data_IF_026522394718
#
_entry.id   IF_026522394718
#
_cell.length_a   1.000
_cell.length_b   1.000
_cell.length_c   1.000
_cell.angle_alpha   90.00
_cell.angle_beta   90.00
_cell.angle_gamma   90.00
#
_symmetry.space_group_name_H-M   'P 1'
#
loop_
_entity.id
_entity.type
_entity.pdbx_description
1 polymer ?
#
# COMPACT_ATOMS: atom_id res chain seq x y z
N UNK A 1 12.37 14.25 27.20
CA UNK A 1 12.84 14.70 25.96
C UNK A 1 11.82 13.55 25.39
N UNK A 2 10.63 13.78 25.11
CA UNK A 2 9.34 12.64 24.83
C UNK A 2 8.38 13.12 23.87
N UNK A 3 8.58 14.37 22.89
CA UNK A 3 8.14 14.86 22.13
C UNK A 3 8.26 14.76 20.36
N UNK A 4 9.74 14.14 20.60
CA UNK A 4 10.92 14.26 19.16
C UNK A 4 10.61 12.96 18.23
N UNK A 5 10.55 12.10 18.76
CA UNK A 5 10.24 10.65 18.37
C UNK A 5 8.49 10.23 17.49
N UNK A 6 7.53 11.09 17.65
CA UNK A 6 6.74 11.23 16.99
C UNK A 6 6.60 11.73 15.22
N UNK A 7 7.58 12.82 15.17
CA UNK A 7 8.02 13.30 14.27
C UNK A 7 8.61 12.51 13.21
N UNK A 8 9.83 12.11 13.89
CA UNK A 8 10.68 11.44 12.81
C UNK A 8 10.66 9.78 12.22
N UNK A 9 9.07 9.06 13.12
CA UNK A 9 8.41 8.21 12.31
C UNK A 9 7.60 8.60 11.40
N UNK A 10 7.01 9.60 11.38
CA UNK A 10 6.09 9.87 10.36
C UNK A 10 6.53 10.44 8.83
N UNK A 11 8.14 10.98 9.25
CA UNK A 11 8.98 11.95 8.44
C UNK A 11 9.72 10.91 7.27
N UNK A 12 9.91 9.54 7.84
CA UNK A 12 10.14 8.00 7.66
C UNK A 12 9.97 7.36 6.76
N UNK A 13 8.34 7.64 7.12
CA UNK A 13 7.00 6.89 6.03
C UNK A 13 6.51 7.67 5.30
N UNK A 14 6.67 8.99 4.64
CA UNK A 14 6.29 9.30 3.73
C UNK A 14 7.23 10.09 2.88
N UNK A 15 8.59 10.07 3.18
CA UNK A 15 9.82 10.24 1.68
C UNK A 15 9.84 9.35 0.96
N UNK A 16 10.48 7.93 1.83
CA UNK A 16 10.59 7.02 0.91
C UNK A 16 9.65 6.53 -0.13
N UNK A 17 8.40 6.24 0.30
CA UNK A 17 7.27 5.75 -0.55
C UNK A 17 6.83 6.19 -1.79
N UNK A 18 7.31 7.43 -2.13
CA UNK A 18 6.71 8.30 -3.14
C UNK A 18 7.83 7.53 -4.86
N UNK A 19 8.69 7.57 -4.39
CA UNK A 19 9.38 6.76 -5.54
C UNK A 19 9.50 5.67 -5.99
N UNK A 20 9.43 4.56 -4.73
CA UNK A 20 8.54 3.34 -4.56
C UNK A 20 7.25 2.76 -5.30
N UNK A 21 6.16 3.80 -4.88
CA UNK A 21 4.94 4.09 -4.97
C UNK A 21 4.87 4.36 -6.41
N UNK A 22 6.01 5.49 -7.13
CA UNK A 22 5.68 6.06 -8.68
C UNK A 22 6.49 4.51 -10.01
N UNK A 23 7.72 4.25 -9.04
CA UNK A 23 8.08 2.90 -9.90
C UNK A 23 7.34 1.57 -9.95
N UNK A 24 6.76 1.36 -9.00
CA UNK A 24 5.71 0.24 -8.74
C UNK A 24 4.41 0.19 -9.96
N UNK A 25 3.51 1.56 -9.36
CA UNK A 25 2.91 2.05 -10.50
C UNK A 25 3.11 1.96 -11.97
N UNK A 26 4.05 2.62 -12.38
CA UNK A 26 4.61 2.99 -14.13
C UNK A 26 5.11 1.31 -14.30
N UNK A 27 5.79 0.24 -13.84
CA UNK A 27 6.38 -0.81 -14.20
C UNK A 27 4.71 -2.18 -14.15
N UNK A 28 3.51 -1.66 -13.06
CA UNK A 28 2.27 -2.47 -13.09
C UNK A 28 1.86 -2.21 -14.05
N UNK A 29 0.94 -0.59 -14.75
CA UNK A 29 0.21 0.00 -15.66
C UNK A 29 0.89 -0.69 -17.22
N UNK A 30 2.36 -0.40 -17.20
CA UNK A 30 2.83 -0.92 -18.69
C UNK A 30 2.74 -2.88 -18.88
N UNK A 31 2.37 -3.57 -17.48
CA UNK A 31 1.95 -4.88 -17.90
C UNK A 31 0.43 -5.22 -17.69
N UNK A 32 -0.50 -4.08 -17.15
CA UNK A 32 -1.88 -4.47 -16.36
C UNK A 32 -2.55 -4.03 -16.82
N UNK A 33 -3.30 -4.32 -18.09
CA UNK A 33 -4.24 -3.86 -18.99
C UNK A 33 -5.28 -3.75 -17.70
N UNK A 34 -6.14 -3.82 -17.10
CA UNK A 34 -6.75 -3.60 -16.40
C UNK A 34 -6.92 -2.12 -15.30
N UNK A 35 -5.72 -1.48 -15.10
CA UNK A 35 -5.24 -0.23 -14.21
C UNK A 35 -4.35 1.02 -14.72
N UNK A 36 -4.52 1.77 -14.87
CA UNK A 36 -3.67 3.01 -15.04
C UNK A 36 -2.67 3.01 -14.22
N UNK A 37 -1.73 3.79 -14.79
CA UNK A 37 -0.62 4.47 -13.85
C UNK A 37 -1.13 5.25 -12.62
N UNK A 38 -2.21 5.83 -12.95
CA UNK A 38 -2.99 6.63 -11.50
C UNK A 38 -3.95 5.41 -10.47
N UNK A 39 -4.72 4.88 -11.33
CA UNK A 39 -5.50 3.98 -10.51
C UNK A 39 -4.64 3.27 -9.85
N UNK A 40 -2.88 2.62 -9.96
CA UNK A 40 -2.35 2.03 -9.46
C UNK A 40 -1.41 2.52 -8.22
N UNK A 41 -1.16 3.78 -8.51
CA UNK A 41 -0.95 4.85 -8.16
C UNK A 41 -1.88 5.62 -6.21
N UNK A 42 -3.12 5.32 -6.90
CA UNK A 42 -4.11 5.79 -5.89
C UNK A 42 -4.52 4.75 -4.86
N UNK A 43 -4.48 3.39 -5.80
CA UNK A 43 -4.13 2.13 -4.68
C UNK A 43 -3.03 2.13 -3.68
N UNK A 44 -1.81 2.43 -4.19
CA UNK A 44 -0.77 2.02 -3.27
C UNK A 44 -1.39 3.27 -2.58
N UNK A 45 -1.45 4.60 -2.44
CA UNK A 45 -1.51 6.08 -1.69
C UNK A 45 -2.72 5.08 -0.63
N UNK A 46 -3.34 4.91 -1.05
CA UNK A 46 -4.52 4.44 -0.07
C UNK A 46 -4.13 3.37 0.94
N UNK A 47 -3.26 1.92 0.48
CA UNK A 47 -2.56 0.92 0.86
C UNK A 47 -1.74 2.03 2.72
N UNK A 48 -1.08 2.62 2.10
CA UNK A 48 -0.09 3.65 2.57
C UNK A 48 -0.83 4.50 3.76
N UNK A 49 -1.64 5.24 3.79
CA UNK A 49 -2.58 5.70 4.27
C UNK A 49 -3.31 5.10 5.27
N UNK A 50 -3.55 3.59 4.75
CA UNK A 50 -4.40 2.88 5.93
C UNK A 50 -3.36 1.72 6.99
N UNK A 51 -2.36 1.72 6.56
CA UNK A 51 -1.02 1.10 7.44
C UNK A 51 -0.56 2.30 8.06
N UNK A 52 -0.76 3.71 7.86
CA UNK A 52 -0.18 4.52 9.09
C UNK A 52 -1.27 4.73 9.93
N UNK A 53 -2.51 4.52 9.43
CA UNK A 53 -3.64 4.79 10.28
C UNK A 53 -3.68 3.37 11.61
N UNK A 54 -3.13 1.73 11.47
CA UNK A 54 -3.02 1.54 12.13
C UNK A 54 -1.50 1.23 12.95
N UNK A 55 -0.27 1.81 12.71
CA UNK A 55 0.59 2.03 13.05
C UNK A 55 0.41 3.12 14.16
N UNK A 56 -0.07 4.18 13.95
CA UNK A 56 -0.46 5.05 14.95
C UNK A 56 -1.11 4.89 15.83
N UNK A 57 -2.14 3.93 15.68
CA UNK A 57 -3.03 3.25 16.77
C UNK A 57 -2.38 2.44 17.63
N UNK A 58 -1.65 1.47 16.99
CA UNK A 58 -0.51 0.68 17.79
C UNK A 58 0.53 1.27 19.05
N UNK A 59 1.11 2.48 18.14
CA UNK A 59 1.85 3.43 18.75
C UNK A 59 1.43 4.40 19.98
N UNK A 60 0.10 4.47 19.80
CA UNK A 60 -0.69 4.92 20.93
C UNK A 60 -1.23 3.71 22.30
N UNK A 61 -1.24 3.02 21.83
CA UNK A 61 -1.78 1.46 22.74
C UNK A 61 -3.15 1.72 22.41
N UNK A 62 -3.63 2.68 21.28
CA UNK A 62 -5.29 2.07 21.41
C UNK A 62 -5.35 0.70 20.82
N UNK A 63 -5.73 -0.09 21.14
CA UNK A 63 -5.86 -1.61 20.76
C UNK A 63 -7.08 -2.05 20.03
N UNK A 64 -7.87 -0.85 20.52
CA UNK A 64 -9.57 -1.03 19.94
C UNK A 64 -9.52 -0.14 18.41
N UNK A 65 -8.70 0.49 18.40
CA UNK A 65 -8.32 1.68 17.38
C UNK A 65 -7.45 0.62 16.26
N UNK A 66 -6.92 0.10 17.34
CA UNK A 66 -5.70 -0.72 16.42
C UNK A 66 -6.07 -2.17 15.51
N UNK A 67 -7.49 -2.62 15.84
CA UNK A 67 -7.63 -3.96 15.72
C UNK A 67 -8.65 -3.37 14.51
N UNK A 68 -9.67 -2.27 14.76
CA UNK A 68 -10.18 -1.86 14.13
C UNK A 68 -9.55 -1.17 12.47
N UNK A 69 -8.38 -0.32 12.56
CA UNK A 69 -7.79 -0.21 11.59
C UNK A 69 -7.47 -1.39 11.21
N UNK A 70 -6.52 -2.12 11.39
CA UNK A 70 -6.31 -3.25 10.89
C UNK A 70 -7.26 -4.35 9.89
N UNK A 71 -8.59 -4.41 10.04
CA UNK A 71 -9.56 -4.86 9.43
C UNK A 71 -9.18 -4.23 8.16
N UNK A 72 -9.48 -2.49 8.22
CA UNK A 72 -9.65 -2.10 7.22
C UNK A 72 -7.95 -2.07 6.32
N UNK A 73 -6.84 -2.19 6.85
CA UNK A 73 -6.05 -2.03 5.61
C UNK A 73 -5.71 -3.90 5.33
N UNK A 74 -6.05 -4.39 5.81
CA UNK A 74 -5.83 -6.28 5.70
C UNK A 74 -7.06 -6.19 4.58
N UNK A 75 -8.45 -5.89 4.77
CA UNK A 75 -9.41 -5.94 3.35
C UNK A 75 -8.74 -4.76 1.98
N UNK A 76 -8.14 -3.99 2.25
CA UNK A 76 -7.43 -2.99 0.92
C UNK A 76 -6.33 -3.83 0.74
N UNK A 77 -5.40 -4.26 1.67
CA UNK A 77 -4.11 -5.16 0.99
C UNK A 77 -4.85 -6.90 0.07
N UNK A 78 -5.87 -7.22 0.30
CA UNK A 78 -6.48 -8.13 -0.34
C UNK A 78 -7.09 -7.70 -1.85
N UNK A 79 -7.33 -6.22 -2.02
CA UNK A 79 -8.18 -6.01 -2.85
C UNK A 79 -7.21 -5.32 -3.76
N UNK A 80 -5.78 -4.72 -3.47
CA UNK A 80 -4.97 -4.23 -4.02
C UNK A 80 -4.25 -5.60 -4.84
N UNK A 81 -4.13 -6.58 -3.88
CA UNK A 81 -3.26 -7.89 -4.24
C UNK A 81 -4.17 -8.46 -5.63
N UNK A 82 -4.74 -8.71 -5.43
CA UNK A 82 -6.32 -8.39 -6.82
C UNK A 82 -5.76 -8.07 -7.81
N UNK A 83 -5.95 -7.01 -7.67
CA UNK A 83 -5.05 -5.78 -8.80
C UNK A 83 -3.91 -6.07 -9.70
N UNK A 84 -2.70 -5.95 -8.28
CA UNK A 84 -1.64 -6.36 -8.85
C UNK A 84 -1.00 -7.87 -9.80
N UNK A 85 -1.86 -8.73 -8.96
CA UNK A 85 -1.61 -9.96 -9.63
C UNK A 85 -2.10 -10.37 -10.73
N UNK A 86 -3.22 -9.16 -11.41
CA UNK A 86 -3.43 -9.22 -12.67
C UNK A 86 -2.32 -8.74 -13.70
N UNK A 87 -1.66 -7.56 -13.40
CA UNK A 87 -0.46 -7.37 -14.03
C UNK A 87 0.35 -8.11 -14.08
N UNK A 88 0.78 -8.99 -13.22
CA UNK A 88 1.74 -10.20 -13.52
C UNK A 88 1.20 -10.92 -13.79
N UNK A 89 0.43 -11.77 -14.10
CA UNK A 89 -0.50 -12.61 -14.66
C UNK A 89 -0.21 -12.16 -16.30
N UNK A 90 -0.80 -11.14 -16.53
CA UNK A 90 -0.64 -10.45 -18.09
C UNK A 90 0.67 -10.58 -18.67
N UNK A 91 1.98 -10.18 -17.48
CA UNK A 91 3.15 -10.11 -18.03
C UNK A 91 4.10 -11.46 -18.25
N UNK A 92 3.09 -12.47 -18.24
CA UNK A 92 4.13 -14.10 -17.77
C UNK A 92 2.61 -15.12 -18.25
N UNK A 93 2.42 -14.54 -19.32
CA UNK A 93 1.20 -15.83 -20.08
C UNK A 93 1.63 -17.31 -20.09
N UNK A 94 2.81 -17.53 -20.23
CA UNK A 94 3.33 -18.98 -20.77
C UNK A 94 3.60 -19.42 -19.38
N UNK A 95 3.54 -19.16 -18.37
CA UNK A 95 3.34 -19.25 -16.97
C UNK A 95 1.95 -19.50 -16.14
N UNK A 96 1.15 -18.65 -16.42
CA UNK A 96 -0.38 -18.91 -15.79
C UNK A 96 -1.46 -19.01 -16.94
N UNK A 97 -1.37 -19.23 -17.78
CA UNK A 97 -2.47 -19.14 -18.75
C UNK A 97 -2.31 -21.04 -18.81
N UNK A 98 -3.32 -21.21 -18.53
CA UNK A 98 -4.09 -23.05 -18.85
C UNK A 98 -5.35 -22.44 -19.58
#
# INVERSE_FOLDING_TARGET
MTALVPAVILISVLAAPTVARTTLAQAQARANPHGTEQDLGDLLDRHLSTTRDELVARHAKDYTADVAAWDVVYDHILMMFGALSQGVIARFPETFGA
#
